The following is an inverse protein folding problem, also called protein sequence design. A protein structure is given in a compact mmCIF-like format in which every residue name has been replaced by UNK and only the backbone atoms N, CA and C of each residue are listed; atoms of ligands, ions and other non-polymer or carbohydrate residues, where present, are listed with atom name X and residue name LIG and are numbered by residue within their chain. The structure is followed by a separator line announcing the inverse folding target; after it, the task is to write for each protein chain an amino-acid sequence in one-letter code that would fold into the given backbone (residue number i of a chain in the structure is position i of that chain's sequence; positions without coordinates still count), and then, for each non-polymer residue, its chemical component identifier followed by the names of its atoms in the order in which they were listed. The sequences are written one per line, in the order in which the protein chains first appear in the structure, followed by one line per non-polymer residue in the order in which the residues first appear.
data_IF_352268034632
#
_entry.id   IF_352268034632
#
_cell.length_a   1.000
_cell.length_b   1.000
_cell.length_c   1.000
_cell.angle_alpha   90.00
_cell.angle_beta   90.00
_cell.angle_gamma   90.00
#
_symmetry.space_group_name_H-M   'P 1'
#
loop_
_entity.id
_entity.type
_entity.pdbx_description
1 polymer ?
#
# COMPACT_ATOMS: atom_id res chain seq x y z
N UNK A 1 4.33 4.38 -16.14
CA UNK A 1 3.98 5.23 -14.83
C UNK A 1 3.80 3.64 -13.75
N UNK A 2 3.11 2.67 -13.98
CA UNK A 2 2.91 1.70 -13.97
C UNK A 2 4.30 0.56 -13.11
N UNK A 3 5.26 0.37 -13.95
CA UNK A 3 6.61 0.00 -13.82
C UNK A 3 7.30 0.81 -12.53
N UNK A 4 7.19 1.97 -12.56
CA UNK A 4 7.47 2.91 -11.09
C UNK A 4 7.24 2.87 -9.64
N UNK A 5 5.84 1.79 -9.76
CA UNK A 5 5.65 1.99 -8.47
C UNK A 5 5.06 0.52 -7.92
N UNK A 6 5.55 -0.81 -8.72
CA UNK A 6 5.55 -1.84 -8.93
C UNK A 6 7.31 -2.09 -8.34
N UNK A 7 8.50 -1.27 -9.17
CA UNK A 7 9.74 -1.70 -8.88
C UNK A 7 10.35 -1.01 -7.24
N UNK A 8 9.27 0.54 -6.71
CA UNK A 8 9.17 0.78 -5.34
C UNK A 8 8.73 -0.32 -4.31
N UNK A 9 7.35 -0.55 -4.68
CA UNK A 9 7.09 -1.88 -3.86
C UNK A 9 7.84 -3.34 -3.65
N UNK A 10 8.50 -3.63 -4.88
CA UNK A 10 9.76 -4.47 -5.20
C UNK A 10 11.17 -4.48 -4.18
N UNK A 11 11.51 -3.47 -3.98
CA UNK A 11 12.41 -2.62 -3.16
C UNK A 11 12.07 -2.14 -1.49
N UNK A 12 10.71 -2.91 -1.07
CA UNK A 12 10.70 -2.78 0.17
C UNK A 12 11.24 -3.37 1.35
N UNK A 13 11.76 -2.75 2.76
CA UNK A 13 12.97 -3.61 3.26
C UNK A 13 12.08 -4.61 4.43
N UNK A 14 11.29 -5.00 4.00
CA UNK A 14 10.38 -6.01 4.62
C UNK A 14 11.28 -6.76 5.91
N UNK A 15 12.01 -6.83 5.31
CA UNK A 15 12.79 -8.22 6.79
C UNK A 15 13.42 -7.25 7.74
N UNK A 16 13.64 -5.83 7.51
CA UNK A 16 14.25 -5.29 8.26
C UNK A 16 12.91 -4.35 9.59
N UNK A 17 12.04 -4.03 8.95
CA UNK A 17 10.81 -4.00 9.24
C UNK A 17 10.44 -4.64 10.55
N UNK A 18 10.34 -5.40 10.10
CA UNK A 18 10.08 -6.94 10.95
C UNK A 18 10.68 -7.12 12.45
N UNK A 19 12.31 -6.93 11.71
CA UNK A 19 13.18 -7.19 12.74
C UNK A 19 13.14 -5.55 13.61
N UNK A 20 12.87 -4.50 13.11
CA UNK A 20 12.80 -3.64 14.03
C UNK A 20 11.30 -3.11 14.46
N UNK A 21 10.01 -4.07 14.19
CA UNK A 21 8.55 -3.70 14.95
C UNK A 21 8.99 -4.13 16.19
N UNK A 22 9.72 -4.83 16.92
CA UNK A 22 10.35 -4.89 18.22
C UNK A 22 9.30 -5.42 19.45
N UNK A 23 7.89 -5.54 19.31
CA UNK A 23 6.66 -5.96 20.03
C UNK A 23 6.37 -7.34 19.83
N UNK A 24 7.76 -8.39 19.68
CA UNK A 24 7.86 -9.25 20.11
C UNK A 24 7.99 -9.40 21.65
N UNK A 25 7.35 -9.75 22.38
CA UNK A 25 6.90 -9.97 23.51
C UNK A 25 8.34 -10.44 24.31
N UNK A 26 8.42 -9.54 25.19
CA UNK A 26 9.83 -10.02 26.28
C UNK A 26 10.63 -11.48 26.20
N UNK A 27 9.60 -12.78 26.24
CA UNK A 27 9.67 -13.59 26.09
C UNK A 27 9.91 -14.46 24.22
N UNK A 28 9.51 -13.62 23.72
CA UNK A 28 9.89 -14.50 22.05
C UNK A 28 11.21 -14.17 21.74
N UNK A 29 11.90 -13.12 22.13
CA UNK A 29 12.98 -12.62 21.69
C UNK A 29 14.30 -14.03 22.21
N UNK A 30 13.77 -14.32 23.68
CA UNK A 30 14.64 -15.57 24.31
C UNK A 30 14.21 -17.37 23.72
N UNK A 31 13.29 -17.51 22.74
CA UNK A 31 12.78 -18.44 22.43
C UNK A 31 13.88 -18.39 21.11
N UNK A 32 13.86 -17.44 19.80
CA UNK A 32 14.36 -17.16 18.56
C UNK A 32 16.46 -18.09 18.72
N UNK A 33 16.51 -16.98 20.28
CA UNK A 33 18.04 -16.91 20.88
C UNK A 33 18.31 -18.40 21.54
N UNK A 34 17.47 -18.38 22.28
CA UNK A 34 17.38 -20.35 22.80
C UNK A 34 17.09 -22.02 22.19
N UNK A 35 16.38 -21.67 21.18
CA UNK A 35 15.99 -22.96 19.86
C UNK A 35 17.36 -22.84 19.29
N UNK A 36 17.54 -21.86 18.77
CA UNK A 36 18.98 -21.85 17.73
C UNK A 36 20.49 -21.69 18.49
N UNK A 37 21.11 -22.73 18.91
CA UNK A 37 22.24 -22.80 19.16
C UNK A 37 22.76 -21.25 18.64
N UNK A 38 23.62 -20.43 18.98
CA UNK A 38 24.41 -19.35 18.24
C UNK A 38 25.38 -19.74 18.10
N UNK A 39 24.84 -20.02 16.38
CA UNK A 39 25.74 -20.82 15.65
C UNK A 39 25.27 -20.45 13.77
N UNK A 40 26.23 -19.30 13.39
CA UNK A 40 25.64 -19.20 11.86
C UNK A 40 24.86 -18.16 11.35
N UNK A 41 25.60 -16.52 11.39
CA UNK A 41 25.45 -15.94 10.36
C UNK A 41 24.95 -16.28 8.86
N UNK A 42 23.67 -16.69 8.92
CA UNK A 42 22.78 -16.57 8.07
C UNK A 42 21.77 -15.49 7.76
N UNK A 43 21.73 -14.25 7.00
CA UNK A 43 21.15 -13.61 6.78
C UNK A 43 20.24 -13.97 5.80
N UNK A 44 18.68 -13.76 6.79
CA UNK A 44 17.63 -13.85 6.39
C UNK A 44 17.58 -12.78 4.85
N UNK A 45 16.21 -13.22 4.13
CA UNK A 45 15.98 -12.34 3.02
C UNK A 45 14.66 -12.24 2.68
N UNK A 46 14.31 -11.16 2.27
CA UNK A 46 12.83 -10.83 1.70
C UNK A 46 12.98 -10.59 0.53
N UNK A 47 11.83 -11.38 -0.71
CA UNK A 47 11.86 -10.93 -1.78
C UNK A 47 10.39 -10.55 -2.00
N UNK A 48 10.34 -9.04 -3.13
CA UNK A 48 9.28 -8.97 -2.88
C UNK A 48 8.39 -9.38 -4.41
N UNK A 49 7.78 -9.97 -5.14
CA UNK A 49 7.48 -10.86 -6.13
C UNK A 49 5.63 -10.50 -6.90
N UNK A 50 5.23 -10.54 -7.67
CA UNK A 50 4.05 -10.17 -8.51
C UNK A 50 3.56 -9.22 -7.82
N UNK A 51 3.96 -8.30 -7.65
CA UNK A 51 3.17 -6.66 -7.60
C UNK A 51 2.45 -6.35 -8.49
N UNK A 52 0.96 -6.09 -8.24
CA UNK A 52 -0.17 -5.75 -8.96
C UNK A 52 -0.42 -4.36 -8.09
N UNK A 53 -0.12 -3.25 -8.33
CA UNK A 53 -1.50 -2.21 -8.53
C UNK A 53 -2.87 -1.96 -9.18
N UNK A 54 -4.11 -1.58 -9.05
CA UNK A 54 -5.71 -1.43 -9.30
C UNK A 54 -5.85 -0.13 -8.66
N UNK A 55 -6.42 0.30 -9.59
CA UNK A 55 -6.84 1.83 -9.34
C UNK A 55 -8.69 1.88 -9.53
N UNK A 56 -8.49 2.01 -8.60
CA UNK A 56 -10.15 2.74 -8.55
C UNK A 56 -10.92 3.56 -9.06
N UNK A 57 -11.96 3.73 -9.27
CA UNK A 57 -12.75 4.74 -9.95
C UNK A 57 -12.44 6.22 -8.48
N UNK A 58 -12.25 7.04 -9.64
CA UNK A 58 -11.64 8.64 -9.06
C UNK A 58 -13.35 8.93 -9.02
N UNK A 59 -13.62 9.48 -7.58
CA UNK A 59 -14.58 10.56 -6.92
C UNK A 59 -14.58 11.59 -7.07
N UNK A 60 -15.33 12.39 -7.31
CA UNK A 60 -15.28 14.16 -7.31
C UNK A 60 -16.58 14.39 -6.78
N UNK A 61 -15.70 15.49 -5.74
CA UNK A 61 -16.98 16.07 -4.71
C UNK A 61 -16.96 17.76 -5.67
N UNK A 62 -18.13 18.06 -6.32
CA UNK A 62 -18.55 18.82 -7.05
C UNK A 62 -18.50 20.15 -6.46
N UNK A 63 -18.29 20.52 -5.33
CA UNK A 63 -18.09 21.84 -4.19
C UNK A 63 -16.87 21.78 -3.66
N UNK A 64 -16.04 21.29 -4.21
CA UNK A 64 -14.84 21.64 -3.66
C UNK A 64 -12.79 21.06 -4.20
N UNK A 65 -13.55 20.75 -5.52
CA UNK A 65 -12.22 20.74 -6.79
C UNK A 65 -11.10 19.82 -5.85
N UNK A 66 -12.31 19.01 -5.29
CA UNK A 66 -11.56 17.95 -4.69
C UNK A 66 -12.03 16.17 -4.91
N UNK A 67 -11.03 15.25 -5.24
CA UNK A 67 -11.19 14.33 -5.95
C UNK A 67 -10.51 13.12 -4.11
N UNK A 68 -11.13 12.12 -4.43
CA UNK A 68 -10.82 10.82 -4.05
C UNK A 68 -10.82 9.16 -4.94
N UNK A 69 -9.75 8.26 -4.56
CA UNK A 69 -9.53 7.51 -5.23
C UNK A 69 -9.12 6.44 -3.83
N UNK A 70 -9.24 5.09 -4.44
CA UNK A 70 -9.18 3.62 -3.67
C UNK A 70 -8.10 2.86 -4.57
N UNK A 71 -7.16 2.83 -3.89
CA UNK A 71 -5.72 2.13 -4.90
C UNK A 71 -5.65 0.81 -3.81
N UNK A 72 -5.93 -0.29 -4.51
CA UNK A 72 -5.53 -1.65 -4.64
C UNK A 72 -3.88 -2.07 -4.57
N UNK A 73 -3.26 -2.65 -3.70
CA UNK A 73 -1.91 -3.14 -4.22
C UNK A 73 -1.85 -4.71 -3.33
N UNK A 74 -1.00 -5.29 -4.20
CA UNK A 74 -0.76 -7.14 -4.18
C UNK A 74 -0.30 -7.33 -5.02
N UNK A 75 0.66 -8.04 -3.88
CA UNK A 75 2.02 -8.63 -3.81
C UNK A 75 1.99 -9.79 -2.97
N UNK A 76 3.15 -10.92 -3.42
CA UNK A 76 3.86 -12.17 -2.49
C UNK A 76 5.06 -11.43 -2.49
N UNK A 77 5.69 -12.22 -0.59
CA UNK A 77 6.46 -12.18 -0.11
C UNK A 77 7.04 -13.37 0.10
N UNK A 78 8.53 -13.44 -0.62
CA UNK A 78 9.18 -14.95 -0.60
C UNK A 78 10.34 -14.42 0.91
N UNK A 79 9.78 -14.98 1.49
CA UNK A 79 10.34 -14.68 3.42
C UNK A 79 11.08 -15.93 3.39
N UNK A 80 12.97 -16.02 3.13
CA UNK A 80 13.53 -16.70 3.67
C UNK A 80 14.59 -16.27 4.77
N UNK A 81 13.73 -17.27 6.00
CA UNK A 81 14.11 -17.04 6.91
C UNK A 81 15.37 -18.29 7.72
N UNK A 82 16.47 -17.97 8.40
CA UNK A 82 17.27 -19.20 9.02
C UNK A 82 16.31 -20.46 9.69
N UNK A 83 15.33 -20.48 9.57
CA UNK A 83 14.56 -21.88 9.67
C UNK A 83 14.71 -22.89 8.21
N UNK A 84 16.00 -23.41 8.67
CA UNK A 84 16.27 -24.91 7.74
C UNK A 84 15.67 -24.84 6.60
N UNK A 85 16.36 -23.70 5.75
CA UNK A 85 16.62 -23.28 4.31
C UNK A 85 14.87 -23.21 3.68
N UNK A 86 13.96 -23.15 4.41
CA UNK A 86 12.62 -22.88 3.84
C UNK A 86 11.61 -21.41 3.58
N UNK A 87 11.66 -21.30 2.14
CA UNK A 87 10.76 -20.53 1.97
C UNK A 87 9.74 -20.32 2.85
N UNK A 88 9.15 -19.09 3.34
CA UNK A 88 8.00 -19.04 3.74
C UNK A 88 7.41 -18.02 2.63
N UNK A 89 6.28 -18.35 1.57
CA UNK A 89 5.50 -16.94 1.02
C UNK A 89 4.51 -16.27 1.73
N UNK A 90 4.21 -15.03 1.42
CA UNK A 90 3.31 -14.30 2.16
C UNK A 90 2.67 -13.66 0.82
N UNK A 91 1.34 -13.92 0.82
CA UNK A 91 0.70 -13.11 0.08
C UNK A 91 -0.01 -11.75 0.81
N UNK A 92 0.11 -10.69 0.19
CA UNK A 92 -0.27 -9.54 0.79
C UNK A 92 -1.32 -8.68 0.10
N UNK A 93 -2.94 -8.54 0.21
CA UNK A 93 -3.23 -7.33 -0.37
C UNK A 93 -3.48 -5.65 0.92
N UNK A 94 -3.53 -4.92 0.38
CA UNK A 94 -3.30 -3.94 1.03
C UNK A 94 -4.39 -2.71 0.24
N UNK A 95 -5.54 -2.16 0.87
CA UNK A 95 -5.97 -0.85 0.10
C UNK A 95 -5.89 0.42 0.74
N UNK A 96 -5.71 1.58 -0.33
CA UNK A 96 -5.06 2.46 0.24
C UNK A 96 -6.31 3.69 -0.22
N UNK A 97 -6.35 4.93 0.88
CA UNK A 97 -7.65 5.91 -0.07
C UNK A 97 -6.62 7.02 -0.25
N UNK A 98 -6.52 7.63 -1.24
CA UNK A 98 -5.88 8.91 -1.42
C UNK A 98 -7.11 10.13 -2.12
N UNK A 99 -6.69 11.18 -0.87
CA UNK A 99 -7.58 12.60 -1.14
C UNK A 99 -6.33 13.60 -2.17
N UNK A 100 -7.20 13.87 -3.35
CA UNK A 100 -6.02 15.25 -4.13
C UNK A 100 -7.02 16.55 -4.11
N UNK A 101 -6.48 17.15 -4.14
CA UNK A 101 -7.42 18.49 -5.33
C UNK A 101 -6.43 19.49 -6.06
N UNK A 102 -7.14 20.62 -6.83
CA UNK A 102 -6.82 21.65 -7.12
C UNK A 102 -6.37 22.74 -6.03
N UNK A 103 -4.84 22.87 -5.98
CA UNK A 103 -4.05 24.36 -5.36
C UNK A 103 -3.60 25.05 -6.52
N UNK A 104 -3.79 26.40 -5.70
CA UNK A 104 -3.47 27.38 -6.61
C UNK A 104 -1.81 27.70 -5.91
N UNK A 105 -0.66 27.92 -6.43
CA UNK A 105 0.58 28.41 -6.37
C UNK A 105 1.02 30.22 -5.96
N UNK A 106 1.89 30.38 -5.44
CA UNK A 106 2.12 31.48 -5.81
C UNK A 106 2.06 32.89 -7.05
N UNK A 107 2.35 32.08 -7.89
CA UNK A 107 2.09 32.38 -9.41
C UNK A 107 1.05 32.66 -10.24
N UNK A 108 0.14 31.70 -9.36
CA UNK A 108 -1.56 31.56 -9.62
C UNK A 108 -1.59 30.51 -10.59
N UNK A 109 -0.69 30.02 -11.19
CA UNK A 109 -0.90 28.50 -11.40
C UNK A 109 -1.51 27.60 -10.36
N UNK A 110 -2.69 26.28 -11.42
CA UNK A 110 -2.75 25.56 -10.76
C UNK A 110 -2.57 24.53 -10.96
N UNK A 111 -1.68 23.42 -9.80
CA UNK A 111 -1.25 22.18 -9.79
C UNK A 111 -2.46 21.31 -8.64
N UNK A 112 -2.35 19.72 -9.24
CA UNK A 112 -2.70 18.95 -8.30
C UNK A 112 -1.88 18.83 -7.61
N UNK A 113 -2.22 19.23 -5.78
CA UNK A 113 -1.96 18.38 -4.78
C UNK A 113 -2.25 17.09 -4.05
N UNK A 114 -1.21 16.14 -3.78
CA UNK A 114 -1.81 15.32 -2.84
C UNK A 114 -2.26 15.72 -1.28
N UNK A 115 -3.32 15.18 -0.97
CA UNK A 115 -4.09 15.55 0.36
C UNK A 115 -3.91 13.99 1.65
N UNK A 116 -4.41 14.00 1.55
CA UNK A 116 -4.25 12.55 2.77
C UNK A 116 -4.17 11.03 1.75
N UNK A 117 -3.20 10.59 2.48
CA UNK A 117 -3.07 9.64 1.80
C UNK A 117 -2.76 8.37 2.72
N UNK A 118 -3.46 7.16 2.93
CA UNK A 118 -3.20 6.25 4.06
C UNK A 118 -3.90 4.73 3.43
N UNK A 119 -3.22 4.07 4.03
CA UNK A 119 -4.35 2.87 4.09
C UNK A 119 -5.57 2.70 5.09
N UNK A 120 -5.94 2.03 4.38
CA UNK A 120 -7.71 1.79 4.98
C UNK A 120 -7.51 1.30 6.20
N UNK A 121 -8.42 1.29 7.39
CA UNK A 121 -8.30 0.21 8.72
C UNK A 121 -9.24 -0.34 8.23
N UNK A 122 -7.85 -1.88 8.99
CA UNK A 122 -8.73 -3.26 8.10
C UNK A 122 -8.51 -3.77 7.07
N UNK A 123 -8.28 -2.96 6.01
CA UNK A 123 -8.20 -3.43 4.66
C UNK A 123 -7.12 -4.71 4.10
N UNK A 124 -6.05 -4.32 5.22
CA UNK A 124 -4.93 -5.27 5.18
C UNK A 124 -4.94 -6.51 5.48
N UNK A 125 -4.68 -7.59 4.75
CA UNK A 125 -5.18 -9.19 4.39
C UNK A 125 -3.93 -9.99 4.04
N UNK A 126 -2.84 -10.76 5.25
CA UNK A 126 -1.98 -11.22 4.64
C UNK A 126 -2.53 -13.02 4.62
N UNK A 127 -2.05 -13.85 3.80
CA UNK A 127 -2.27 -14.88 3.60
C UNK A 127 -0.82 -15.90 3.71
N UNK A 128 -0.94 -16.65 4.49
CA UNK A 128 0.57 -17.67 4.24
C UNK A 128 0.18 -19.26 3.05
N UNK A 129 1.51 -18.51 1.88
CA UNK A 129 0.72 -19.92 0.85
C UNK A 129 1.42 -20.99 1.40
N UNK A 130 2.28 -21.52 2.59
CA UNK A 130 3.02 -22.40 2.26
C UNK A 130 2.15 -23.90 2.81
N UNK A 131 2.05 -24.24 1.71
CA UNK A 131 1.09 -25.56 1.85
C UNK A 131 1.73 -26.67 3.40
N UNK A 132 3.25 -27.22 3.03
CA UNK A 132 3.53 -28.10 3.94
C UNK A 132 4.42 -27.61 5.19
N UNK A 133 3.87 -27.18 6.08
CA UNK A 133 3.80 -26.64 7.36
C UNK A 133 4.07 -28.08 8.20
N UNK A 134 4.89 -28.45 9.17
CA UNK A 134 4.55 -29.22 10.34
C UNK A 134 4.11 -28.73 11.71
N UNK A 135 2.87 -29.49 12.63
CA UNK A 135 2.43 -28.56 13.54
C UNK A 135 2.89 -27.82 14.33
N UNK A 136 4.03 -28.08 14.35
CA UNK A 136 5.49 -27.13 15.31
C UNK A 136 5.70 -25.41 14.74
N UNK A 137 4.94 -25.27 13.91
CA UNK A 137 5.76 -24.46 13.00
C UNK A 137 3.93 -23.40 13.23
N UNK A 138 3.02 -24.05 13.53
CA UNK A 138 1.73 -23.55 12.93
C UNK A 138 1.76 -21.78 13.84
N UNK A 139 2.04 -22.24 15.53
CA UNK A 139 2.23 -20.59 15.92
C UNK A 139 3.03 -19.88 15.84
N UNK A 140 4.35 -20.15 14.62
CA UNK A 140 5.30 -19.28 14.15
C UNK A 140 4.49 -18.53 13.34
N UNK A 141 3.92 -19.24 12.15
CA UNK A 141 3.62 -18.47 11.43
C UNK A 141 2.70 -17.95 11.14
N UNK A 142 1.48 -18.10 12.14
CA UNK A 142 0.19 -17.03 12.79
C UNK A 142 1.13 -15.51 13.68
N UNK A 143 2.06 -16.19 14.10
CA UNK A 143 3.00 -14.99 14.78
C UNK A 143 3.35 -13.71 13.58
N UNK A 144 4.00 -14.40 12.59
CA UNK A 144 4.44 -13.82 11.36
C UNK A 144 3.44 -13.27 10.92
N UNK A 145 2.11 -13.91 10.38
CA UNK A 145 1.19 -13.36 10.07
C UNK A 145 0.58 -12.12 10.35
N UNK A 146 0.05 -11.83 11.68
CA UNK A 146 -0.08 -10.76 12.82
C UNK A 146 0.93 -9.69 12.67
N UNK A 147 2.55 -9.85 12.86
CA UNK A 147 3.83 -8.75 12.64
C UNK A 147 3.75 -8.34 11.18
N UNK A 148 3.20 -9.54 10.07
CA UNK A 148 3.00 -8.73 8.48
C UNK A 148 1.85 -7.90 8.51
N UNK A 149 0.54 -8.14 9.01
CA UNK A 149 -0.39 -7.16 9.13
C UNK A 149 -0.28 -5.60 9.64
N UNK A 150 0.83 -5.60 10.52
CA UNK A 150 1.34 -4.58 11.26
C UNK A 150 2.50 -3.60 10.83
N UNK A 151 3.46 -4.46 10.08
CA UNK A 151 4.67 -3.58 9.25
C UNK A 151 3.79 -3.11 7.38
N UNK A 152 3.27 -4.28 6.84
CA UNK A 152 3.08 -3.90 5.50
C UNK A 152 2.44 -2.90 4.85
N UNK A 153 1.67 -2.24 6.13
CA UNK A 153 0.75 -1.20 5.65
C UNK A 153 1.59 0.40 5.82
N UNK A 154 2.55 0.50 6.91
CA UNK A 154 3.14 1.65 6.92
C UNK A 154 4.37 1.31 5.54
N UNK A 155 4.55 0.44 5.32
CA UNK A 155 5.68 0.03 4.24
C UNK A 155 4.76 0.32 2.81
N UNK A 156 3.93 0.07 2.88
CA UNK A 156 3.08 0.19 1.38
C UNK A 156 2.90 1.60 1.30
N UNK A 157 2.27 2.52 2.50
CA UNK A 157 2.15 3.83 2.86
C UNK A 157 3.24 4.65 2.28
N UNK A 158 4.15 4.43 2.39
CA UNK A 158 5.79 5.04 2.34
C UNK A 158 6.45 5.01 0.90
N UNK A 159 6.13 3.84 0.47
CA UNK A 159 6.20 3.70 -0.99
C UNK A 159 5.32 4.71 -1.86
N UNK A 160 3.90 4.55 -1.84
CA UNK A 160 2.67 4.45 -2.79
C UNK A 160 2.15 5.98 -2.66
N UNK A 161 2.30 6.20 -1.73
CA UNK A 161 1.73 7.76 -1.35
C UNK A 161 2.52 8.90 -1.88
N UNK A 162 4.07 9.00 -1.60
CA UNK A 162 5.08 9.93 -2.67
C UNK A 162 5.01 9.86 -4.00
N UNK A 163 4.73 8.71 -4.29
CA UNK A 163 5.13 8.47 -5.79
C UNK A 163 3.37 8.62 -6.60
N UNK A 164 2.16 8.63 -5.68
CA UNK A 164 1.18 9.20 -6.57
C UNK A 164 1.05 10.85 -6.27
N UNK A 165 1.65 11.57 -5.14
CA UNK A 165 2.23 13.06 -5.38
C UNK A 165 3.33 13.88 -6.35
N UNK A 166 4.22 12.38 -6.62
CA UNK A 166 5.17 12.61 -8.13
C UNK A 166 4.00 12.65 -9.50
N UNK A 167 3.14 11.55 -9.16
CA UNK A 167 2.35 11.19 -10.44
C UNK A 167 1.11 12.61 -10.56
N UNK A 168 0.64 12.62 -9.59
CA UNK A 168 -0.34 14.08 -9.96
C UNK A 168 0.66 15.49 -10.03
N UNK A 169 1.53 15.99 -9.51
CA UNK A 169 2.15 16.61 -10.22
C UNK A 169 2.81 16.75 -11.38
N UNK A 170 2.49 15.72 -12.65
CA UNK A 170 3.39 15.64 -13.81
C UNK A 170 2.21 15.60 -14.49
N UNK A 171 0.77 15.30 -13.67
CA UNK A 171 -0.78 15.71 -15.03
C UNK A 171 -1.14 16.87 -15.31
N UNK A 172 -1.12 16.72 -16.48
CA UNK A 172 -1.26 17.84 -17.13
C UNK A 172 -2.71 18.65 -16.29
N UNK A 173 -3.30 20.02 -15.60
CA UNK A 173 -4.10 20.58 -15.03
C UNK A 173 -4.86 21.43 -16.46
N UNK A 174 -4.06 21.12 -17.43
CA UNK A 174 -5.56 21.85 -18.69
C UNK A 174 -6.37 20.80 -18.93
N UNK A 175 -6.00 19.66 -19.19
CA UNK A 175 -6.88 18.43 -19.06
C UNK A 175 -8.00 18.22 -18.53
N UNK A 176 -7.33 18.05 -17.04
CA UNK A 176 -8.31 17.90 -15.83
C UNK A 176 -9.30 18.85 -15.46
N UNK A 177 -8.65 20.39 -15.70
CA UNK A 177 -9.27 21.48 -16.05
C UNK A 177 -10.71 21.08 -17.20
N UNK A 178 -10.11 20.67 -18.28
CA UNK A 178 -11.23 20.58 -19.51
C UNK A 178 -12.52 19.62 -19.10
N UNK A 179 -11.69 18.28 -17.83
CA UNK A 179 -12.98 17.32 -17.73
C UNK A 179 -13.60 17.59 -17.18
N UNK A 180 -13.36 18.27 -15.72
CA UNK A 180 -14.38 18.94 -14.58
C UNK A 180 -15.08 19.85 -15.40
N UNK A 181 -14.77 20.46 -16.48
CA UNK A 181 -15.83 21.74 -17.20
C UNK A 181 -16.63 21.32 -17.79
N UNK A 182 -16.42 19.75 -18.37
CA UNK A 182 -17.17 19.02 -18.94
C UNK A 182 -18.62 18.04 -17.91
N UNK A 183 -17.44 17.46 -17.27
CA UNK A 183 -18.52 16.81 -16.10
C UNK A 183 -20.10 18.00 -15.86
N UNK A 184 -19.37 19.15 -15.23
CA UNK A 184 -20.14 20.41 -14.73
C UNK A 184 -21.46 21.08 -15.38
N UNK A 185 -20.67 20.64 -16.78
CA UNK A 185 -22.02 21.16 -18.18
C UNK A 185 -22.99 20.37 -17.91
N UNK A 186 -22.80 18.80 -17.87
CA UNK A 186 -23.38 17.74 -18.01
C UNK A 186 -24.41 17.42 -16.61
N UNK A 187 -23.85 17.82 -15.39
CA UNK A 187 -24.54 17.96 -13.80
C UNK A 187 -25.84 19.26 -14.75
N UNK A 188 -25.63 20.19 -15.13
CA UNK A 188 -26.32 21.50 -15.02
C UNK A 188 -27.50 21.43 -16.24
N UNK A 189 -27.00 20.35 -16.65
CA UNK A 189 -28.34 20.02 -17.59
C UNK A 189 -29.55 18.84 -17.24
N UNK A 190 -29.09 17.84 -16.30
CA UNK A 190 -29.88 16.81 -15.75
C UNK A 190 -31.10 17.86 -14.63
N UNK A 191 -30.10 18.80 -13.93
CA UNK A 191 -30.99 19.55 -12.83
C UNK A 191 -31.71 20.44 -13.46
N UNK A 192 -31.64 20.92 -14.85
CA UNK A 192 -32.56 21.41 -16.07
C UNK A 192 -34.15 20.90 -16.45
N UNK A 193 -33.48 19.57 -16.80
CA UNK A 193 -34.92 18.75 -16.99
C UNK A 193 -35.87 18.29 -15.77
N UNK A 194 -35.48 18.28 -14.89
CA UNK A 194 -36.47 18.17 -13.50
C UNK A 194 -37.33 19.43 -13.04
N UNK A 195 -36.83 20.95 -13.66
CA UNK A 195 -37.28 22.08 -13.06
C UNK A 195 -38.77 22.11 -14.32
N UNK A 196 -39.06 21.39 -15.23
CA UNK A 196 -39.99 21.41 -16.25
C UNK A 196 -40.69 20.53 -16.19
N UNK A 197 -41.07 19.58 -15.28
CA UNK A 197 -42.19 18.56 -15.18
C UNK A 197 -43.51 18.91 -14.37
#
# INVERSE_FOLDING_TARGET
MKHNAEGRIQNIRLLDSLNASGQMAPGVVGWLISSMGLQQHQEGSANVTNVQLDYGEIRMSFRKEWFSANISVEFDADLRLPLKNKIITAHARVHLAVEFWLEKDEFGRRDLVIGNCRVQPGSVRTTILTEDSPPKMKHFLRNLRENLEKVIPHLVESQVCPLIGEVLRQLDVKLLKSLMGECLRLSGEEDSELANG
#
